data_IF_875772412781
#
_entry.id   IF_875772412781
#
_cell.length_a   1.000
_cell.length_b   1.000
_cell.length_c   1.000
_cell.angle_alpha   90.00
_cell.angle_beta   90.00
_cell.angle_gamma   90.00
#
_symmetry.space_group_name_H-M   'P 1'
#
loop_
_entity.id
_entity.type
_entity.pdbx_description
1 polymer ?
#
# COMPACT_ATOMS: atom_id res chain seq x y z
N UNK A 1 28.31 6.50 8.07
CA UNK A 1 26.75 5.98 7.43
C UNK A 1 25.99 7.32 7.18
N UNK A 2 25.52 7.52 5.68
CA UNK A 2 24.23 8.51 6.28
C UNK A 2 22.92 7.73 6.53
N UNK A 3 22.52 9.17 6.66
CA UNK A 3 21.30 8.75 7.47
C UNK A 3 20.06 8.77 6.63
N UNK A 4 19.44 7.15 6.89
CA UNK A 4 18.13 7.47 6.16
C UNK A 4 16.90 8.66 6.42
N UNK A 5 16.72 9.23 5.36
CA UNK A 5 15.43 10.29 5.67
C UNK A 5 14.70 9.93 4.95
N UNK A 6 13.49 10.42 5.59
CA UNK A 6 12.01 10.18 4.81
C UNK A 6 11.33 11.71 4.60
N UNK A 7 10.53 11.65 3.39
CA UNK A 7 10.11 13.28 2.79
C UNK A 7 8.51 12.80 1.84
N UNK A 8 8.41 13.59 1.51
CA UNK A 8 7.02 13.49 0.93
C UNK A 8 7.64 13.02 -0.81
N UNK A 9 6.84 13.10 -1.48
CA UNK A 9 6.70 11.97 -2.52
C UNK A 9 6.66 13.96 -3.43
N UNK A 10 7.19 13.62 -4.63
CA UNK A 10 7.77 15.00 -5.64
C UNK A 10 7.04 13.99 -7.11
N UNK A 11 6.38 14.51 -7.88
CA UNK A 11 6.37 13.69 -9.42
C UNK A 11 7.64 13.17 -10.09
N UNK A 12 8.43 14.10 -9.73
CA UNK A 12 9.64 13.49 -10.27
C UNK A 12 10.30 11.95 -10.00
N UNK A 13 9.99 11.97 -8.61
CA UNK A 13 9.87 10.42 -7.99
C UNK A 13 8.93 9.23 -8.46
N UNK A 14 8.03 9.30 -8.83
CA UNK A 14 7.02 8.45 -9.66
C UNK A 14 7.38 7.14 -9.97
N UNK A 15 8.31 7.60 -11.05
CA UNK A 15 8.76 6.39 -12.16
C UNK A 15 9.58 5.67 -10.63
N UNK A 16 10.58 5.77 -10.20
CA UNK A 16 11.20 5.26 -9.30
C UNK A 16 9.96 4.41 -8.42
N UNK A 17 9.24 5.03 -7.83
CA UNK A 17 8.34 4.72 -7.04
C UNK A 17 7.31 3.42 -7.38
N UNK A 18 7.03 3.85 -8.83
CA UNK A 18 6.76 2.69 -9.71
C UNK A 18 7.64 1.27 -10.25
N UNK A 19 8.69 1.68 -10.52
CA UNK A 19 9.63 0.46 -10.31
C UNK A 19 10.44 -0.07 -9.03
N UNK A 20 9.96 0.64 -8.03
CA UNK A 20 9.93 -0.42 -6.33
C UNK A 20 8.49 -1.01 -6.48
N UNK A 21 7.42 -0.65 -6.63
CA UNK A 21 6.05 -1.22 -7.05
C UNK A 21 5.83 -2.61 -7.39
N UNK A 22 6.98 -2.53 -8.74
CA UNK A 22 6.95 -3.75 -9.43
C UNK A 22 8.18 -4.59 -8.51
N UNK A 23 8.93 -4.23 -7.63
CA UNK A 23 9.76 -5.45 -7.05
C UNK A 23 8.96 -5.54 -5.65
N UNK A 24 8.17 -4.77 -5.26
CA UNK A 24 7.04 -5.31 -4.31
C UNK A 24 5.99 -6.45 -4.84
N UNK A 25 5.46 -6.05 -6.21
CA UNK A 25 4.50 -6.80 -6.76
C UNK A 25 4.98 -8.66 -7.29
N UNK A 26 6.51 -8.30 -7.77
CA UNK A 26 7.46 -9.84 -7.86
C UNK A 26 7.64 -10.32 -6.72
N UNK A 27 7.47 -9.99 -5.77
CA UNK A 27 7.66 -10.36 -4.31
C UNK A 27 6.85 -11.15 -3.78
N UNK A 28 5.36 -10.46 -4.12
CA UNK A 28 4.32 -11.02 -3.19
C UNK A 28 3.67 -11.62 -4.19
N UNK A 29 3.37 -11.86 -5.59
CA UNK A 29 3.14 -12.23 -6.30
C UNK A 29 3.80 -12.92 -7.61
N UNK A 30 4.73 -13.72 -7.30
CA UNK A 30 5.51 -13.87 -8.46
C UNK A 30 5.28 -14.90 -9.55
N UNK A 31 3.95 -15.30 -9.48
CA UNK A 31 3.42 -16.32 -10.45
C UNK A 31 2.74 -15.28 -11.10
N UNK A 32 2.52 -14.20 -10.99
CA UNK A 32 1.53 -12.93 -12.04
C UNK A 32 2.25 -12.38 -12.27
N UNK A 33 2.56 -11.84 -13.41
CA UNK A 33 3.65 -11.26 -14.04
C UNK A 33 3.10 -9.40 -14.32
N UNK A 34 3.84 -9.13 -13.50
CA UNK A 34 3.42 -6.81 -13.75
C UNK A 34 2.91 -7.06 -15.63
N UNK A 35 2.13 -6.43 -15.95
CA UNK A 35 1.92 -6.03 -17.09
C UNK A 35 2.52 -4.76 -17.30
N UNK A 36 3.46 -5.04 -18.64
CA UNK A 36 4.17 -3.26 -19.16
C UNK A 36 3.08 -2.06 -19.36
N UNK A 37 2.08 -2.75 -19.26
CA UNK A 37 0.52 -1.50 -19.78
C UNK A 37 -0.05 -0.94 -18.59
N UNK A 38 0.54 -1.33 -17.40
CA UNK A 38 0.22 -1.41 -16.08
C UNK A 38 1.08 -0.30 -15.79
N UNK A 39 2.20 0.03 -16.31
CA UNK A 39 3.53 1.11 -15.70
C UNK A 39 3.07 2.67 -15.78
N UNK A 40 2.37 2.53 -16.80
CA UNK A 40 2.02 4.14 -17.19
C UNK A 40 0.70 4.65 -16.79
N UNK A 41 -0.14 3.62 -16.52
CA UNK A 41 -1.67 3.66 -15.59
C UNK A 41 -0.62 4.07 -13.80
N UNK A 42 0.12 2.95 -13.68
CA UNK A 42 0.63 3.71 -12.18
C UNK A 42 1.34 4.57 -11.98
N UNK A 43 2.09 5.06 -12.60
CA UNK A 43 2.91 6.62 -12.87
C UNK A 43 2.00 7.79 -13.01
N UNK A 44 0.70 7.54 -13.73
CA UNK A 44 -0.26 8.30 -13.68
C UNK A 44 -1.35 8.56 -12.24
N UNK A 45 -1.14 7.43 -12.25
CA UNK A 45 -2.38 7.51 -10.38
C UNK A 45 -1.20 8.02 -9.49
N UNK A 46 0.35 7.71 -9.02
CA UNK A 46 1.12 8.30 -8.62
C UNK A 46 1.26 9.98 -8.71
N UNK A 47 1.20 10.10 -9.48
CA UNK A 47 1.56 11.76 -10.09
C UNK A 47 0.04 12.44 -9.59
N UNK A 48 -1.12 11.70 -9.68
CA UNK A 48 -2.26 12.42 -9.65
C UNK A 48 -2.00 12.41 -7.82
N UNK A 49 -1.99 11.03 -6.94
CA UNK A 49 -2.08 11.31 -5.81
C UNK A 49 -1.34 12.05 -5.26
N UNK A 50 -0.15 12.04 -5.66
CA UNK A 50 1.19 13.52 -5.06
C UNK A 50 0.35 14.63 -4.62
N UNK A 51 -0.47 14.82 -5.78
CA UNK A 51 -1.67 16.24 -5.47
C UNK A 51 -2.55 16.82 -4.94
N UNK A 52 -2.90 15.87 -4.60
CA UNK A 52 -4.49 15.41 -3.58
C UNK A 52 -4.25 15.60 -1.96
N UNK A 53 -4.85 16.62 -1.59
CA UNK A 53 -4.54 16.80 -0.11
C UNK A 53 -5.48 15.33 1.02
N UNK A 54 -5.98 14.61 0.22
CA UNK A 54 -6.14 13.40 1.09
C UNK A 54 -5.24 12.29 0.72
N UNK A 55 -4.64 12.42 0.19
CA UNK A 55 -3.62 11.18 -0.56
C UNK A 55 -1.49 11.27 0.21
N UNK A 56 -1.47 10.50 0.88
CA UNK A 56 -0.07 11.51 1.17
C UNK A 56 0.79 9.95 0.58
N UNK A 57 1.65 10.03 0.12
CA UNK A 57 2.67 9.48 -0.38
C UNK A 57 4.53 9.76 -0.42
N UNK A 58 5.07 9.16 0.61
CA UNK A 58 6.13 9.33 1.20
C UNK A 58 7.50 8.59 0.61
N UNK A 59 8.25 8.91 0.76
CA UNK A 59 9.54 8.16 -0.04
C UNK A 59 10.52 8.07 1.23
N UNK A 60 11.11 6.76 1.31
CA UNK A 60 12.32 6.66 2.14
C UNK A 60 13.56 6.90 1.27
N UNK A 61 15.08 7.92 1.67
CA UNK A 61 16.00 7.79 0.43
C UNK A 61 17.30 7.54 1.63
N UNK A 62 18.18 7.27 0.99
CA UNK A 62 19.54 6.87 1.39
C UNK A 62 20.53 7.03 0.30
N UNK A 63 21.26 7.22 0.43
CA UNK A 63 22.58 7.57 -0.39
C UNK A 63 22.19 8.91 -1.86
N UNK A 64 21.17 9.46 -1.38
CA UNK A 64 20.24 10.31 -2.75
C UNK A 64 19.28 9.19 -3.70
N UNK A 65 19.23 7.64 -3.38
CA UNK A 65 18.62 6.70 -3.97
C UNK A 65 17.28 6.61 -3.10
N UNK A 66 16.13 6.47 -3.64
CA UNK A 66 14.68 5.68 -2.80
C UNK A 66 14.90 4.53 -2.62
N UNK A 67 14.66 4.13 -1.76
CA UNK A 67 15.13 2.93 -1.08
C UNK A 67 13.49 2.13 -0.70
N UNK A 68 12.41 2.85 -0.54
CA UNK A 68 11.42 2.85 0.12
C UNK A 68 9.68 3.56 0.08
N UNK A 69 9.14 3.12 0.13
CA UNK A 69 7.60 4.27 -0.33
C UNK A 69 6.59 3.54 0.59
N UNK A 70 5.84 4.49 0.77
CA UNK A 70 4.32 4.27 1.57
C UNK A 70 3.60 5.54 0.79
N UNK A 71 2.38 4.64 0.74
CA UNK A 71 0.65 5.20 0.19
C UNK A 71 -0.40 4.90 1.30
N UNK A 72 -1.14 6.00 1.55
CA UNK A 72 -2.06 6.12 2.29
C UNK A 72 -2.76 7.36 2.02
N UNK A 73 -4.32 7.19 1.81
CA UNK A 73 -5.45 7.99 2.04
C UNK A 73 -6.14 8.18 3.34
N UNK A 74 -6.94 8.97 3.46
CA UNK A 74 -7.69 9.34 4.47
C UNK A 74 -8.98 9.87 3.42
N UNK A 75 -9.99 8.86 4.09
CA UNK A 75 -11.30 9.04 3.32
C UNK A 75 -12.38 8.66 3.98
N UNK A 76 -13.87 9.46 4.13
CA UNK A 76 -14.88 8.51 4.85
C UNK A 76 -15.70 7.54 4.47
N UNK A 77 -15.51 6.93 6.00
CA UNK A 77 -16.26 5.29 6.03
C UNK A 77 -17.76 5.73 6.28
N UNK A 78 -18.33 5.00 5.51
CA UNK A 78 -19.77 4.95 5.56
C UNK A 78 -19.95 4.03 6.67
N UNK A 79 -19.50 2.90 7.02
CA UNK A 79 -19.86 2.02 8.20
C UNK A 79 -19.17 2.22 9.39
N UNK A 80 -18.52 3.12 9.58
CA UNK A 80 -17.75 3.64 10.85
C UNK A 80 -18.40 4.90 10.90
N UNK A 81 -18.60 5.87 10.05
CA UNK A 81 -19.01 7.09 10.31
C UNK A 81 -18.42 7.71 10.70
N UNK A 82 -16.91 7.83 10.14
CA UNK A 82 -15.67 8.69 10.82
C UNK A 82 -14.77 8.85 9.03
N UNK A 83 -13.83 9.64 9.62
CA UNK A 83 -12.62 9.54 8.45
C UNK A 83 -12.15 8.53 9.17
N UNK A 84 -11.16 7.52 7.90
CA UNK A 84 -10.41 6.57 8.39
C UNK A 84 -9.09 6.86 7.54
N UNK A 85 -7.71 6.59 7.50
CA UNK A 85 -6.81 6.23 6.84
C UNK A 85 -6.90 5.15 6.33
N UNK A 86 -6.56 4.37 5.35
CA UNK A 86 -6.00 3.32 4.39
C UNK A 86 -4.35 3.17 3.81
N UNK A 87 -3.93 2.53 4.54
CA UNK A 87 -2.56 2.04 4.03
C UNK A 87 -2.67 1.09 2.89
N UNK A 88 -2.73 1.68 2.18
CA UNK A 88 -2.32 0.80 0.77
C UNK A 88 -1.14 0.20 0.28
N UNK A 89 -0.01 0.63 1.01
CA UNK A 89 1.28 0.29 0.27
C UNK A 89 2.50 0.13 1.01
N UNK A 90 3.08 0.00 1.82
CA UNK A 90 4.64 0.22 2.63
C UNK A 90 5.21 -1.00 2.24
N UNK A 91 6.67 -0.46 1.23
CA UNK A 91 7.52 -1.30 0.58
C UNK A 91 9.13 -0.59 1.24
N UNK A 92 9.77 -1.10 1.80
CA UNK A 92 11.66 -1.58 2.11
C UNK A 92 12.11 -2.00 1.26
N UNK A 93 12.91 -1.64 0.24
CA UNK A 93 14.30 -2.45 -0.19
C UNK A 93 14.88 -3.19 0.88
N UNK A 94 15.21 -4.90 0.52
CA UNK A 94 15.56 -6.13 1.17
C UNK A 94 16.57 -5.35 1.57
N UNK A 95 17.86 -4.89 1.48
CA UNK A 95 18.77 -4.46 2.52
C UNK A 95 18.45 -3.69 3.60
N UNK A 96 17.52 -2.98 3.46
CA UNK A 96 17.22 -2.38 4.49
C UNK A 96 16.17 -2.22 5.35
N UNK A 97 15.29 -3.94 5.03
CA UNK A 97 14.62 -4.36 6.10
C UNK A 97 14.63 -4.76 7.25
N UNK A 98 16.14 -4.78 7.81
CA UNK A 98 16.18 -5.35 9.40
C UNK A 98 16.74 -4.16 10.15
N UNK A 99 16.14 -2.82 9.70
CA UNK A 99 16.79 -1.62 9.72
C UNK A 99 14.30 -1.11 10.63
N UNK A 100 14.77 -0.12 11.57
CA UNK A 100 13.60 0.41 12.25
C UNK A 100 12.92 1.25 10.98
N UNK A 101 13.24 1.28 9.99
CA UNK A 101 12.17 1.79 8.55
C UNK A 101 11.00 1.84 8.34
N UNK A 102 10.54 0.54 8.32
CA UNK A 102 9.41 0.49 8.21
C UNK A 102 8.22 1.05 9.26
N UNK A 103 8.71 0.60 10.82
CA UNK A 103 8.43 1.18 11.65
C UNK A 103 8.19 2.54 11.91
N UNK A 104 9.27 3.04 11.51
CA UNK A 104 9.06 4.52 11.57
C UNK A 104 8.28 4.99 10.48
N UNK A 105 7.98 4.57 9.22
CA UNK A 105 7.32 5.21 8.22
C UNK A 105 5.48 4.86 9.13
N UNK A 106 5.27 3.50 9.18
CA UNK A 106 4.37 3.19 10.04
C UNK A 106 3.65 4.56 10.63
N UNK A 107 4.59 4.86 11.76
CA UNK A 107 4.00 5.75 13.06
C UNK A 107 4.18 7.02 12.33
N UNK A 108 4.51 7.47 11.12
CA UNK A 108 4.72 8.39 10.14
C UNK A 108 3.20 8.96 9.62
N UNK A 109 2.72 7.42 9.35
CA UNK A 109 1.63 7.19 8.80
C UNK A 109 0.16 7.72 9.47
N UNK A 110 0.88 7.02 10.85
CA UNK A 110 -0.72 7.04 12.15
C UNK A 110 -0.71 8.56 12.32
N UNK A 111 0.52 9.23 12.51
CA UNK A 111 0.38 10.94 13.02
C UNK A 111 -0.03 11.31 11.74
N UNK A 112 0.39 10.89 10.45
CA UNK A 112 -0.70 11.89 9.13
C UNK A 112 -2.46 12.20 9.33
N UNK A 113 -2.26 10.56 9.55
CA UNK A 113 -3.69 10.36 9.85
C UNK A 113 -4.89 11.11 10.57
N UNK A 114 -4.04 11.30 12.00
CA UNK A 114 -4.36 11.82 13.32
C UNK A 114 -4.40 13.46 12.80
N UNK A 115 -3.73 13.62 11.94
CA UNK A 115 -3.84 15.34 11.66
C UNK A 115 -4.59 15.34 10.46
N UNK A 116 -5.08 14.93 9.73
CA UNK A 116 -6.29 14.86 8.49
C UNK A 116 -7.33 14.46 9.78
N UNK A 117 -7.65 14.13 10.71
CA UNK A 117 -8.98 13.85 11.59
C UNK A 117 -9.32 12.57 11.70
N UNK A 118 -8.32 11.55 10.76
CA UNK A 118 -8.92 10.23 11.42
C UNK A 118 -8.32 9.38 12.57
N UNK A 119 -9.98 9.06 13.16
CA UNK A 119 -9.83 8.17 14.21
C UNK A 119 -9.48 6.88 14.11
N UNK A 120 -8.94 6.34 13.14
CA UNK A 120 -8.51 4.91 12.85
C UNK A 120 -7.47 4.93 11.70
N UNK A 121 -6.66 3.55 11.59
CA UNK A 121 -5.73 3.82 10.32
C UNK A 121 -5.81 2.54 9.85
N UNK A 122 -6.28 1.59 8.63
CA UNK A 122 -6.41 0.35 8.45
C UNK A 122 -5.27 0.26 7.71
N UNK A 123 -4.12 -1.28 7.36
CA UNK A 123 -3.28 -1.65 6.97
C UNK A 123 -3.69 -2.68 6.30
N UNK A 124 -3.27 -2.80 4.81
CA UNK A 124 -3.93 -3.95 4.19
C UNK A 124 -2.33 -4.70 3.72
N UNK A 125 -2.22 -6.04 4.43
CA UNK A 125 -1.83 -6.94 4.46
C UNK A 125 -1.78 -7.95 3.73
N UNK A 126 -0.98 -8.58 3.12
CA UNK A 126 -0.53 -9.75 2.56
C UNK A 126 -0.60 -11.07 3.48
N UNK A 127 -1.65 -11.97 3.04
CA UNK A 127 -2.31 -13.61 3.91
C UNK A 127 -0.67 -13.48 5.00
N UNK A 128 0.55 -13.80 3.77
CA UNK A 128 1.86 -14.16 4.28
C UNK A 128 2.65 -13.55 5.41
N UNK A 129 1.64 -12.30 5.38
CA UNK A 129 2.61 -11.43 6.31
C UNK A 129 1.65 -11.25 7.61
N UNK A 130 0.01 -11.49 7.66
CA UNK A 130 -0.61 -11.39 8.52
C UNK A 130 -0.56 -12.05 9.90
N UNK A 131 0.56 -13.11 10.33
CA UNK A 131 0.64 -13.87 11.30
C UNK A 131 2.03 -12.71 12.43
N UNK A 132 2.47 -11.77 11.12
CA UNK A 132 3.47 -11.01 12.24
C UNK A 132 2.04 -9.81 12.48
N UNK A 133 1.32 -9.65 12.68
CA UNK A 133 0.53 -8.12 12.39
C UNK A 133 -0.50 -8.78 13.33
N UNK A 134 -1.09 -9.79 13.53
CA UNK A 134 -1.83 -10.43 14.71
C UNK A 134 -1.32 -10.85 15.88
N UNK A 135 -0.02 -10.63 15.99
CA UNK A 135 1.24 -10.74 17.59
C UNK A 135 1.30 -9.44 17.92
N UNK A 136 0.52 -8.21 17.66
CA UNK A 136 0.95 -6.88 18.04
C UNK A 136 -0.41 -6.37 18.48
N UNK A 137 -0.52 -6.48 19.85
CA UNK A 137 -1.54 -6.10 20.85
C UNK A 137 -2.53 -4.85 20.56
N UNK A 138 -2.06 -3.88 19.69
CA UNK A 138 -2.32 -2.77 19.38
C UNK A 138 -2.83 -2.87 17.43
N UNK A 139 -2.52 -4.12 17.35
CA UNK A 139 -3.57 -3.93 15.66
C UNK A 139 -5.08 -5.02 15.87
N UNK A 140 -6.04 -5.24 15.54
CA UNK A 140 -6.94 -6.37 15.57
C UNK A 140 -7.44 -6.36 13.55
N UNK A 141 -7.52 -7.86 13.44
CA UNK A 141 -8.45 -8.38 12.14
C UNK A 141 -9.59 -7.31 11.69
N UNK A 142 -9.95 -6.25 11.48
CA UNK A 142 -11.00 -5.69 11.20
C UNK A 142 -12.19 -6.18 10.19
N UNK A 143 -11.57 -6.86 9.06
CA UNK A 143 -12.36 -7.22 7.96
C UNK A 143 -11.43 -7.93 6.96
N UNK A 144 -11.72 -8.68 6.74
CA UNK A 144 -11.38 -10.07 5.31
C UNK A 144 -12.04 -9.57 3.83
N UNK A 145 -11.08 -9.25 3.11
CA UNK A 145 -11.63 -8.99 1.89
C UNK A 145 -11.19 -10.32 1.14
N UNK A 146 -12.57 -10.84 -0.08
CA UNK A 146 -12.48 -11.69 -1.31
C UNK A 146 -12.25 -10.77 -2.26
N UNK A 147 -11.74 -11.58 -3.20
CA UNK A 147 -11.42 -11.23 -5.03
C UNK A 147 -11.91 -12.36 -5.61
N UNK A 148 -12.75 -11.96 -6.44
CA UNK A 148 -13.36 -12.80 -7.72
C UNK A 148 -12.51 -12.52 -8.78
N UNK A 149 -11.78 -13.45 -9.95
CA UNK A 149 -11.66 -12.64 -11.23
C UNK A 149 -13.37 -12.15 -12.24
N UNK A 150 -12.93 -11.59 -12.45
CA UNK A 150 -14.72 -11.23 -13.50
C UNK A 150 -14.44 -11.51 -14.95
N UNK A 151 -13.18 -12.37 -15.11
CA UNK A 151 -13.10 -13.33 -16.52
C UNK A 151 -14.39 -13.92 -17.02
N UNK A 152 -15.36 -13.51 -18.17
CA UNK A 152 -16.40 -13.93 -18.22
C UNK A 152 -17.07 -15.45 -18.07
N UNK A 153 -15.92 -15.95 -17.89
CA UNK A 153 -16.11 -17.83 -18.33
C UNK A 153 -16.28 -18.66 -17.03
N UNK A 154 -15.90 -18.04 -16.11
CA UNK A 154 -15.52 -18.62 -15.05
C UNK A 154 -17.25 -18.70 -14.02
N UNK A 155 -18.10 -16.95 -14.69
CA UNK A 155 -19.08 -16.64 -13.42
C UNK A 155 -20.14 -17.52 -14.19
N UNK A 156 -20.36 -17.68 -15.57
CA UNK A 156 -21.36 -18.60 -16.21
C UNK A 156 -21.32 -20.09 -15.62
N UNK A 157 -20.48 -20.49 -15.33
CA UNK A 157 -19.76 -21.99 -14.78
C UNK A 157 -20.44 -22.20 -13.52
N UNK A 158 -20.56 -20.90 -12.82
CA UNK A 158 -21.02 -20.60 -10.85
C UNK A 158 -22.58 -21.11 -11.13
N UNK A 159 -23.01 -19.91 -11.59
CA UNK A 159 -24.23 -20.19 -12.01
C UNK A 159 -25.82 -21.13 -12.86
N UNK A 160 -24.21 -22.00 -13.36
CA UNK A 160 -24.81 -23.10 -13.95
C UNK A 160 -24.85 -24.09 -12.90
N UNK A 161 -24.38 -23.96 -12.00
CA UNK A 161 -23.98 -25.12 -10.83
C UNK A 161 -24.62 -25.12 -9.51
N UNK A 162 -25.62 -24.35 -9.35
CA UNK A 162 -27.13 -23.60 -8.47
C UNK A 162 -28.00 -24.16 -9.24
N UNK A 163 -28.63 -24.45 -10.37
CA UNK A 163 -29.33 -24.69 -10.61
C UNK A 163 -29.81 -26.53 -11.16
N UNK A 164 -29.03 -27.45 -10.83
CA UNK A 164 -29.12 -28.79 -10.17
C UNK A 164 -29.33 -29.38 -9.64
#
# INVERSE_FOLDING_TARGET
MEKIRCRDAKNRDCVVISELFQKMWNETRPDIPFKDKSVDLLIDELVKSVSLPNMYLKVAVHDRKIIGFLFVSVSYQRRLNKLAGYCYDIFVEKAFRHTKLAYKMIEDIKDWCRKQGADQAFFIVQPNDLDKWVRRPEYEVFQTTFSCDLAEEDFKKMLATEDG
#
